data_IF_373765551485
#
_entry.id   IF_373765551485
#
_cell.length_a   1.000
_cell.length_b   1.000
_cell.length_c   1.000
_cell.angle_alpha   90.00
_cell.angle_beta   90.00
_cell.angle_gamma   90.00
#
_symmetry.space_group_name_H-M   'P 1'
#
loop_
_entity.id
_entity.type
_entity.pdbx_description
1 polymer ?
#
# COMPACT_ATOMS: atom_id res chain seq x y z
N UNK A 1 6.69 -1.88 -14.11
CA UNK A 1 5.59 -1.29 -14.53
C UNK A 1 5.58 -0.08 -15.67
N UNK A 2 4.71 -0.04 -16.60
CA UNK A 2 4.30 1.21 -18.09
C UNK A 2 5.44 2.32 -17.65
N UNK A 3 6.49 1.32 -18.27
CA UNK A 3 7.59 2.84 -18.68
C UNK A 3 6.97 4.21 -19.72
N UNK A 4 6.77 4.67 -19.13
CA UNK A 4 6.27 5.95 -20.03
C UNK A 4 7.32 6.84 -19.55
N UNK A 5 8.81 6.74 -19.81
CA UNK A 5 10.30 7.34 -19.92
C UNK A 5 9.84 7.96 -21.07
N UNK A 6 8.68 8.81 -21.63
CA UNK A 6 8.82 9.77 -22.89
C UNK A 6 9.47 10.91 -22.29
N UNK A 7 10.24 11.47 -22.85
CA UNK A 7 11.04 12.48 -22.84
C UNK A 7 10.45 14.08 -23.12
N UNK A 8 9.29 13.64 -22.47
CA UNK A 8 8.96 15.00 -22.60
C UNK A 8 9.02 16.19 -21.57
N UNK A 9 9.67 16.94 -21.97
CA UNK A 9 9.68 18.14 -20.69
C UNK A 9 8.88 19.28 -20.88
N UNK A 10 7.57 19.17 -20.74
CA UNK A 10 6.78 19.63 -20.73
C UNK A 10 6.26 19.69 -18.59
N UNK A 11 6.11 21.19 -18.49
CA UNK A 11 5.59 20.65 -17.17
C UNK A 11 4.32 20.11 -16.82
N UNK A 12 3.45 20.50 -17.49
CA UNK A 12 2.47 20.47 -17.43
C UNK A 12 1.89 18.35 -17.33
N UNK A 13 2.93 17.74 -18.62
CA UNK A 13 2.97 16.50 -18.55
C UNK A 13 3.43 15.64 -17.00
N UNK A 14 4.60 16.55 -16.51
CA UNK A 14 5.15 15.89 -15.33
C UNK A 14 4.76 15.94 -14.38
N UNK A 15 3.34 17.37 -14.27
CA UNK A 15 2.75 17.38 -13.08
C UNK A 15 1.14 16.66 -13.19
N UNK A 16 0.96 16.38 -14.39
CA UNK A 16 -0.39 15.04 -14.35
C UNK A 16 0.47 13.66 -14.42
N UNK A 17 1.67 13.64 -14.90
CA UNK A 17 2.12 12.38 -14.61
C UNK A 17 2.37 11.96 -13.19
N UNK A 18 2.90 13.15 -12.60
CA UNK A 18 3.14 12.42 -10.90
C UNK A 18 1.55 12.32 -10.25
N UNK A 19 0.76 13.29 -10.85
CA UNK A 19 -0.82 13.16 -10.45
C UNK A 19 -1.16 11.88 -10.60
N UNK A 20 -1.58 11.79 -11.65
CA UNK A 20 -1.64 10.16 -12.00
C UNK A 20 -0.62 9.01 -11.40
N UNK A 21 0.84 8.82 -11.66
CA UNK A 21 1.46 7.85 -10.56
C UNK A 21 0.82 8.41 -8.80
N UNK A 22 0.36 9.55 -8.13
CA UNK A 22 0.31 9.17 -7.35
C UNK A 22 -1.16 8.56 -6.54
N UNK A 23 -2.03 8.37 -7.75
CA UNK A 23 -3.65 8.47 -7.54
C UNK A 23 -3.43 7.02 -7.86
N UNK A 24 -2.62 6.45 -8.83
CA UNK A 24 -2.57 5.33 -9.36
C UNK A 24 -1.91 3.93 -8.74
N UNK A 25 -1.05 4.92 -7.49
CA UNK A 25 -0.44 3.88 -6.84
C UNK A 25 -1.17 3.47 -5.97
N UNK A 26 -2.48 4.00 -5.54
CA UNK A 26 -3.38 3.47 -4.89
C UNK A 26 -4.26 2.75 -5.17
N UNK A 27 -4.21 2.57 -6.71
CA UNK A 27 -4.69 1.31 -7.22
C UNK A 27 -3.87 0.15 -7.46
N UNK A 28 -2.61 0.20 -7.62
CA UNK A 28 -1.38 -1.03 -7.72
C UNK A 28 -1.48 -1.52 -6.08
N UNK A 29 -1.88 -0.73 -4.92
CA UNK A 29 -1.55 -1.60 -3.76
C UNK A 29 -3.51 -2.54 -3.50
N UNK A 30 -2.91 -2.71 -2.17
CA UNK A 30 -3.70 -4.32 -2.05
C UNK A 30 -5.10 -4.03 -2.21
N UNK A 31 -5.46 -2.52 -0.89
CA UNK A 31 -6.88 -2.40 -1.20
C UNK A 31 -7.47 -1.87 -2.43
N UNK A 32 -6.26 -1.40 -3.24
CA UNK A 32 -7.15 -1.16 -4.98
C UNK A 32 -7.25 -2.30 -5.47
N UNK A 33 -6.68 -2.91 -5.75
CA UNK A 33 -7.15 -4.54 -5.97
C UNK A 33 -8.59 -5.23 -5.54
N UNK A 34 -8.36 -4.91 -4.09
CA UNK A 34 -9.62 -4.84 -3.22
C UNK A 34 -11.13 -3.96 -4.12
N UNK A 35 -10.67 -3.07 -4.33
CA UNK A 35 -11.95 -2.31 -4.49
C UNK A 35 -11.90 -2.87 -6.26
N UNK A 36 -11.30 -2.98 -7.24
CA UNK A 36 -11.22 -3.22 -8.22
C UNK A 36 -11.91 -4.87 -8.55
N UNK A 37 -12.18 -5.88 -7.52
CA UNK A 37 -12.64 -6.68 -7.75
C UNK A 37 -14.64 -6.29 -7.34
N UNK A 38 -14.59 -5.49 -6.60
CA UNK A 38 -15.45 -4.96 -5.83
C UNK A 38 -16.69 -4.73 -7.24
N UNK A 39 -15.94 -3.58 -8.02
CA UNK A 39 -16.64 -3.47 -9.05
C UNK A 39 -16.37 -3.87 -9.95
N UNK A 40 -15.50 -4.95 -10.54
CA UNK A 40 -15.60 -5.92 -11.10
C UNK A 40 -17.06 -7.48 -11.31
N UNK A 41 -16.83 -7.49 -9.47
CA UNK A 41 -18.27 -8.27 -9.07
C UNK A 41 -19.25 -7.63 -9.43
N UNK A 42 -19.86 -6.64 -9.27
CA UNK A 42 -21.23 -5.81 -9.35
C UNK A 42 -21.06 -5.71 -10.90
N UNK A 43 -20.57 -5.79 -11.65
CA UNK A 43 -20.75 -5.25 -13.44
C UNK A 43 -20.39 -6.55 -13.81
N UNK A 44 -20.34 -7.73 -13.44
CA UNK A 44 -20.45 -9.03 -13.68
C UNK A 44 -22.09 -9.07 -13.35
N UNK A 45 -22.11 -8.87 -12.37
CA UNK A 45 -24.11 -9.82 -11.76
C UNK A 45 -24.67 -9.08 -12.68
N UNK A 46 -24.87 -7.50 -12.69
CA UNK A 46 -25.26 -6.87 -13.72
C UNK A 46 -25.48 -7.05 -15.27
N UNK A 47 -24.35 -7.37 -15.69
CA UNK A 47 -24.43 -7.73 -16.88
C UNK A 47 -24.92 -9.03 -17.27
N UNK A 48 -24.53 -10.75 -16.60
CA UNK A 48 -25.48 -11.54 -16.51
C UNK A 48 -27.12 -11.95 -16.51
N UNK A 49 -27.21 -10.11 -15.42
CA UNK A 49 -28.52 -10.46 -14.71
C UNK A 49 -29.59 -9.71 -16.17
N UNK A 50 -29.29 -8.54 -16.55
CA UNK A 50 -29.64 -8.18 -18.03
C UNK A 50 -30.00 -8.54 -19.14
N UNK A 51 -29.07 -9.81 -19.54
CA UNK A 51 -28.81 -10.46 -20.59
C UNK A 51 -29.78 -11.76 -20.52
N UNK A 52 -30.10 -11.75 -19.18
CA UNK A 52 -30.92 -13.05 -19.18
C UNK A 52 -30.51 -14.82 -19.35
N UNK A 53 -29.04 -14.20 -19.31
CA UNK A 53 -27.92 -15.64 -19.61
C UNK A 53 -28.69 -16.65 -18.84
N UNK A 54 -27.93 -16.82 -17.75
CA UNK A 54 -27.93 -17.84 -16.43
C UNK A 54 -27.73 -16.84 -15.23
N UNK A 55 -29.35 -16.34 -14.44
CA UNK A 55 -29.15 -15.84 -12.92
C UNK A 55 -28.49 -16.40 -11.94
N UNK A 56 -28.85 -17.86 -11.98
CA UNK A 56 -27.84 -18.22 -10.85
C UNK A 56 -26.41 -18.39 -10.73
N UNK A 57 -26.15 -18.13 -12.11
CA UNK A 57 -24.65 -18.53 -12.39
C UNK A 57 -24.15 -16.41 -12.06
N UNK A 58 -24.80 -15.66 -12.65
CA UNK A 58 -24.61 -14.11 -12.08
C UNK A 58 -24.67 -14.15 -10.54
N UNK A 59 -25.88 -14.99 -9.79
CA UNK A 59 -25.27 -14.60 -8.40
C UNK A 59 -23.98 -15.85 -7.65
N UNK A 60 -23.59 -15.91 -8.37
CA UNK A 60 -22.58 -17.28 -7.75
C UNK A 60 -21.13 -16.67 -8.06
N UNK A 61 -20.89 -16.60 -9.16
CA UNK A 61 -19.88 -15.85 -9.67
C UNK A 61 -19.85 -13.94 -9.31
N UNK A 62 -20.85 -13.23 -9.80
CA UNK A 62 -20.54 -11.66 -9.67
C UNK A 62 -20.43 -11.73 -7.68
N UNK A 63 -21.59 -12.29 -6.81
CA UNK A 63 -21.12 -12.11 -5.41
C UNK A 63 -19.95 -12.99 -4.92
N UNK A 64 -19.55 -14.31 -5.33
CA UNK A 64 -18.05 -14.37 -5.23
C UNK A 64 -17.02 -13.11 -5.27
N UNK A 65 -16.91 -12.65 -6.55
CA UNK A 65 -15.79 -12.11 -6.51
C UNK A 65 -16.27 -10.46 -5.82
N UNK A 66 -17.72 -10.40 -5.60
CA UNK A 66 -17.86 -9.04 -5.01
C UNK A 66 -16.90 -9.31 -3.11
N UNK A 67 -17.38 -10.67 -2.77
CA UNK A 67 -17.18 -10.88 -1.39
C UNK A 67 -15.80 -11.36 -1.61
N UNK A 68 -14.73 -11.61 -2.35
CA UNK A 68 -12.91 -11.52 -2.62
C UNK A 68 -13.09 -10.43 -2.26
N UNK A 69 -13.55 -9.20 -2.77
CA UNK A 69 -13.41 -7.51 -3.06
C UNK A 69 -13.39 -7.03 -1.85
N UNK A 70 -14.61 -7.32 -1.07
CA UNK A 70 -14.50 -7.03 0.33
C UNK A 70 -13.85 -7.38 1.34
N UNK A 71 -13.72 -8.62 1.29
CA UNK A 71 -12.52 -9.23 2.18
C UNK A 71 -11.00 -8.36 2.13
N UNK A 72 -10.43 -8.30 1.18
CA UNK A 72 -9.19 -7.75 0.37
C UNK A 72 -9.66 -6.28 0.89
N UNK A 73 -10.64 -5.49 0.58
CA UNK A 73 -10.38 -4.32 0.95
C UNK A 73 -10.43 -3.99 2.57
N UNK A 74 -11.25 -5.26 3.18
CA UNK A 74 -11.15 -4.63 4.77
C UNK A 74 -9.64 -4.99 5.28
N UNK A 75 -9.33 -6.44 5.02
CA UNK A 75 -7.66 -6.72 5.17
C UNK A 75 -6.77 -5.73 4.96
N UNK A 76 -6.95 -4.68 4.00
CA UNK A 76 -5.71 -4.29 3.59
C UNK A 76 -5.69 -2.94 4.49
N UNK A 77 -7.34 -2.50 4.45
CA UNK A 77 -7.81 -1.21 5.63
C UNK A 77 -7.05 -1.77 7.12
N UNK A 78 -7.31 -2.88 7.27
CA UNK A 78 -6.88 -3.08 9.02
C UNK A 78 -5.59 -2.80 8.74
N UNK A 79 -4.59 -3.63 7.94
CA UNK A 79 -3.52 -3.48 7.76
C UNK A 79 -2.70 -1.84 8.00
N UNK A 80 -3.65 -1.03 7.27
CA UNK A 80 -3.12 -0.01 6.94
C UNK A 80 -3.41 0.68 8.22
N UNK A 81 -4.47 0.75 8.82
CA UNK A 81 -4.40 1.51 10.58
C UNK A 81 -3.72 1.35 11.44
N UNK A 82 -2.95 -0.59 11.39
CA UNK A 82 -1.74 -0.58 12.13
C UNK A 82 -0.63 -0.06 11.72
N UNK A 83 -0.22 0.20 10.49
CA UNK A 83 0.69 1.36 9.62
C UNK A 83 0.69 2.46 10.71
N UNK A 84 -0.46 2.79 10.33
CA UNK A 84 -0.39 4.29 10.89
C UNK A 84 -0.25 4.71 12.15
N UNK A 85 -0.68 3.65 12.89
CA UNK A 85 -0.64 3.49 14.45
C UNK A 85 0.53 3.66 14.96
N UNK A 86 1.55 2.89 14.24
CA UNK A 86 2.99 2.58 14.68
C UNK A 86 3.29 4.25 14.36
N UNK A 87 3.38 4.98 12.69
CA UNK A 87 3.78 6.42 12.65
C UNK A 87 3.30 7.55 13.63
N UNK A 88 2.07 7.15 13.95
CA UNK A 88 1.78 8.20 15.11
C UNK A 88 1.89 7.77 16.25
N UNK A 89 2.51 6.69 16.65
CA UNK A 89 3.19 6.69 18.44
C UNK A 89 5.34 7.37 17.91
N UNK A 90 5.72 7.02 16.74
CA UNK A 90 6.67 7.29 16.73
C UNK A 90 6.65 8.81 16.53
N UNK A 91 5.56 10.03 15.46
CA UNK A 91 5.34 11.22 15.89
C UNK A 91 5.24 11.81 17.26
N UNK A 92 4.50 10.95 18.27
CA UNK A 92 4.45 11.25 19.39
C UNK A 92 5.63 11.47 20.54
N UNK A 93 6.78 10.34 19.93
CA UNK A 93 7.60 10.09 20.52
C UNK A 93 9.06 11.42 20.16
N UNK A 94 8.44 12.13 19.55
CA UNK A 94 9.00 13.80 18.97
C UNK A 94 10.29 13.15 18.90
N UNK A 95 11.14 12.10 18.31
CA UNK A 95 12.10 11.65 18.22
C UNK A 95 12.59 12.47 16.28
N UNK A 96 13.88 12.82 16.39
CA UNK A 96 14.55 13.13 14.77
C UNK A 96 14.05 12.24 14.41
N UNK A 97 13.27 12.35 12.55
CA UNK A 97 13.27 10.82 12.54
C UNK A 97 14.17 10.12 11.81
N UNK A 98 15.28 10.99 11.42
CA UNK A 98 16.44 10.59 11.14
C UNK A 98 17.45 9.75 11.82
N UNK A 99 17.64 10.50 13.21
CA UNK A 99 18.19 9.69 14.31
C UNK A 99 17.46 8.70 14.77
N UNK A 100 16.23 8.26 14.81
CA UNK A 100 15.55 6.76 14.77
C UNK A 100 15.86 6.06 13.47
N UNK A 101 15.97 6.85 12.22
CA UNK A 101 16.23 5.51 11.12
C UNK A 101 17.64 5.40 10.96
N UNK A 102 18.72 6.05 11.94
CA UNK A 102 20.33 5.46 11.78
C UNK A 102 20.45 4.77 13.06
N UNK A 103 19.37 5.04 14.22
CA UNK A 103 19.45 3.94 15.22
C UNK A 103 19.58 2.64 15.31
N UNK A 104 18.12 1.85 14.01
CA UNK A 104 17.59 1.35 13.47
C UNK A 104 18.13 0.72 12.60
N UNK A 105 18.33 1.16 11.26
CA UNK A 105 18.85 0.66 10.23
C UNK A 105 20.87 0.14 10.14
N UNK A 106 20.68 -0.50 10.90
CA UNK A 106 22.15 -0.61 11.20
C UNK A 106 22.92 -1.78 10.14
N UNK A 107 22.22 -2.13 9.86
CA UNK A 107 22.60 -4.04 8.77
C UNK A 107 23.38 -3.63 7.49
N UNK A 108 22.86 -2.24 6.82
CA UNK A 108 23.02 -1.92 5.81
C UNK A 108 22.86 -0.59 5.41
N UNK A 109 23.54 0.28 5.46
CA UNK A 109 23.28 2.02 5.03
C UNK A 109 22.88 2.42 3.80
N UNK A 110 23.79 1.13 2.87
CA UNK A 110 23.83 1.21 1.52
C UNK A 110 21.89 0.62 1.30
N UNK A 111 21.66 -0.18 1.62
CA UNK A 111 19.98 -1.23 1.22
C UNK A 111 18.88 -0.26 1.28
N UNK A 112 19.59 0.00 3.44
CA UNK A 112 18.51 1.01 3.57
C UNK A 112 17.11 -0.06 5.27
N UNK A 113 16.65 0.43 5.90
CA UNK A 113 16.04 -0.65 7.01
C UNK A 113 15.40 -1.75 6.68
N UNK A 114 15.79 -3.21 6.86
CA UNK A 114 15.23 -4.36 7.03
C UNK A 114 14.07 -4.42 7.52
N UNK A 115 13.07 -5.79 7.24
CA UNK A 115 11.86 -5.84 7.67
C UNK A 115 11.85 -5.76 9.18
N UNK A 116 13.37 -7.06 9.65
CA UNK A 116 13.49 -7.15 10.99
C UNK A 116 13.85 -5.61 11.60
N UNK A 117 14.52 -4.74 11.00
CA UNK A 117 14.57 -3.55 11.91
C UNK A 117 13.65 -2.82 11.77
N UNK A 118 12.65 -3.03 10.83
CA UNK A 118 11.18 -2.22 11.08
C UNK A 118 10.21 -2.72 12.07
N UNK A 119 10.38 -4.22 12.43
CA UNK A 119 9.52 -4.84 13.25
C UNK A 119 10.07 -4.41 14.77
N UNK A 120 11.59 -4.46 14.56
CA UNK A 120 12.17 -3.82 16.25
C UNK A 120 11.44 -2.52 16.50
N UNK A 121 11.69 -2.11 15.54
CA UNK A 121 11.17 -0.15 15.64
C UNK A 121 9.37 -0.12 15.91
N UNK A 122 8.75 -0.86 14.85
CA UNK A 122 7.31 -0.90 15.46
C UNK A 122 7.01 -1.50 16.98
N UNK A 123 8.09 -2.74 17.38
CA UNK A 123 7.64 -3.56 19.05
C UNK A 123 8.32 -2.29 19.97
N UNK A 124 9.21 -1.38 19.52
CA UNK A 124 9.55 -0.35 20.45
C UNK A 124 8.69 0.69 20.51
N UNK A 125 7.81 0.87 19.57
CA UNK A 125 6.14 1.66 19.46
C UNK A 125 4.94 0.73 20.39
N UNK A 126 5.46 -0.19 20.38
CA UNK A 126 3.92 -1.44 21.02
C UNK A 126 3.10 -1.96 20.33
N UNK A 127 3.80 -2.17 19.07
CA UNK A 127 2.94 -2.98 17.77
C UNK A 127 3.90 -3.67 17.35
N UNK A 128 3.70 -5.15 17.45
CA UNK A 128 3.72 -6.19 16.56
C UNK A 128 3.57 -6.29 15.29
N UNK A 129 4.50 -6.94 14.03
CA UNK A 129 3.53 -6.67 13.22
C UNK A 129 3.95 -8.88 12.63
N UNK A 130 2.99 -9.40 11.99
CA UNK A 130 3.43 -10.47 12.09
C UNK A 130 4.35 -10.89 10.37
N UNK A 131 5.33 -11.53 10.42
CA UNK A 131 5.93 -11.86 9.18
C UNK A 131 5.83 -11.56 7.75
N UNK A 132 4.27 -12.18 7.58
CA UNK A 132 3.70 -12.01 6.40
C UNK A 132 3.25 -10.89 6.10
N UNK A 133 2.85 -9.96 7.20
CA UNK A 133 2.31 -8.57 7.43
C UNK A 133 3.68 -7.99 7.12
N UNK A 134 5.02 -8.03 7.52
CA UNK A 134 6.13 -7.07 7.15
C UNK A 134 6.14 -7.25 6.02
N UNK A 135 6.42 -8.02 5.14
CA UNK A 135 6.30 -7.76 3.25
C UNK A 135 5.25 -6.91 3.01
N UNK A 136 4.26 -7.04 3.10
CA UNK A 136 3.66 -5.87 2.66
C UNK A 136 3.75 -4.51 3.22
N UNK A 137 3.68 -4.48 4.48
CA UNK A 137 4.47 -3.14 5.16
C UNK A 137 5.57 -2.42 3.47
N UNK A 138 6.88 -3.51 3.53
CA UNK A 138 7.90 -3.11 3.04
C UNK A 138 7.88 -3.14 1.83
N UNK A 139 6.61 -3.35 1.14
CA UNK A 139 6.23 -3.23 -0.09
C UNK A 139 5.40 -2.27 -0.04
N UNK A 140 5.07 -1.35 0.56
CA UNK A 140 3.91 -0.22 0.49
C UNK A 140 4.64 1.28 1.02
N UNK A 141 6.04 0.73 2.02
CA UNK A 141 6.54 2.00 2.14
C UNK A 141 8.01 2.01 1.38
N UNK A 142 8.19 0.97 0.66
CA UNK A 142 9.54 1.01 -0.30
C UNK A 142 8.60 0.94 -1.93
N UNK A 143 9.14 2.45 -2.42
CA UNK A 143 8.16 2.40 -3.88
C UNK A 143 9.87 1.13 -5.12
N UNK A 144 8.91 0.36 -5.51
CA UNK A 144 9.19 -0.36 -6.56
C UNK A 144 10.57 -1.25 -6.25
N UNK A 145 10.14 -2.67 -5.32
CA UNK A 145 10.78 -3.76 -5.75
C UNK A 145 12.35 -3.80 -4.69
N UNK A 146 12.69 -2.70 -3.96
CA UNK A 146 13.73 -2.67 -3.34
C UNK A 146 13.26 -3.71 -1.53
N UNK A 147 14.88 -4.24 -1.07
CA UNK A 147 14.35 -5.26 0.09
C UNK A 147 14.27 -4.17 1.07
N UNK A 148 14.77 -2.95 0.83
CA UNK A 148 14.64 -2.16 2.52
C UNK A 148 14.54 -0.46 1.96
N UNK A 149 13.60 0.08 2.94
CA UNK A 149 13.28 1.17 3.14
C UNK A 149 14.61 2.60 3.19
N UNK A 150 14.12 2.94 2.20
CA UNK A 150 15.07 4.43 2.35
C UNK A 150 15.06 5.10 3.60
N UNK A 151 15.99 6.22 4.41
CA UNK A 151 15.76 7.19 4.54
C UNK A 151 14.93 8.39 4.43
N UNK A 152 15.10 8.44 3.01
CA UNK A 152 14.65 9.27 2.32
C UNK A 152 12.76 8.98 2.60
N UNK A 153 12.30 7.10 2.06
CA UNK A 153 10.86 7.21 2.01
C UNK A 153 10.41 6.88 3.52
N UNK A 154 11.35 6.79 4.40
CA UNK A 154 10.54 6.47 6.04
C UNK A 154 10.55 8.16 6.74
N UNK A 155 11.35 8.83 6.30
CA UNK A 155 11.01 10.45 6.29
C UNK A 155 9.50 10.91 5.74
N UNK A 156 9.73 10.79 4.04
CA UNK A 156 8.28 10.62 3.53
C UNK A 156 7.02 10.32 4.12
N UNK A 157 7.32 9.11 4.59
CA UNK A 157 6.20 8.20 5.27
C UNK A 157 5.73 8.89 6.29
N UNK A 158 6.16 9.36 7.80
CA UNK A 158 6.68 10.14 8.46
C UNK A 158 5.74 11.46 8.81
N UNK A 159 6.27 12.28 7.42
CA UNK A 159 5.44 13.45 7.42
C UNK A 159 4.60 13.49 6.56
N UNK A 160 4.76 12.28 5.49
CA UNK A 160 3.22 12.24 4.57
C UNK A 160 1.97 11.84 4.99
N UNK A 161 0.90 11.94 4.14
CA UNK A 161 -0.31 11.17 4.47
C UNK A 161 -0.77 9.83 4.76
N UNK A 162 -1.27 9.22 5.07
CA UNK A 162 -1.76 8.02 5.78
C UNK A 162 -1.28 6.75 4.35
N UNK A 163 -0.77 6.19 4.65
CA UNK A 163 -0.34 4.98 3.63
C UNK A 163 -1.52 3.48 3.52
N UNK A 164 -2.13 3.58 2.57
CA UNK A 164 -3.09 2.77 2.05
C UNK A 164 -2.67 1.34 1.76
N UNK A 165 -2.31 0.30 2.10
CA UNK A 165 -2.16 -1.00 1.95
C UNK A 165 -2.68 -1.70 1.29
#
# INVERSE_FOLDING_TARGET
>A
MMFLDAPVRFKGIVEAQAFIVKYFAFLTRFTGRGIWYIFLGTMTFATLWDNQIWYLGAVLLGFYVFLIGVFATVMGAMKSRKLDRVRQQIRRQNANSEQMFNAYARSSPQEGMTAEEFDLLSQVAGISFRPDELTFVLNALCNEGRLGITQRDFCGWIAGPAILL
#
